data_IF_005864235138
#
_entry.id   IF_005864235138
#
_cell.length_a   1.000
_cell.length_b   1.000
_cell.length_c   1.000
_cell.angle_alpha   90.00
_cell.angle_beta   90.00
_cell.angle_gamma   90.00
#
_symmetry.space_group_name_H-M   'P 1'
#
loop_
_entity.id
_entity.type
_entity.pdbx_description
1 polymer ?
#
# COMPACT_ATOMS: atom_id res chain seq x y z
N UNK A 1 8.76 81.18 26.41
CA UNK A 1 10.05 80.90 26.81
C UNK A 1 10.13 80.13 25.70
N UNK A 2 10.76 80.37 24.57
CA UNK A 2 12.14 80.76 23.69
C UNK A 2 13.26 79.86 24.00
N UNK A 3 13.58 79.05 22.07
CA UNK A 3 14.23 80.02 21.50
C UNK A 3 14.66 79.07 20.24
N UNK A 4 14.35 79.06 18.98
CA UNK A 4 15.04 78.72 17.49
C UNK A 4 15.72 77.27 17.62
N UNK A 5 16.10 76.83 16.54
CA UNK A 5 16.38 77.01 15.08
C UNK A 5 16.44 75.84 14.20
N UNK A 6 15.68 76.02 13.00
CA UNK A 6 15.80 74.95 11.52
C UNK A 6 17.29 74.80 11.29
N UNK A 7 17.66 73.61 10.36
CA UNK A 7 18.41 73.85 8.91
C UNK A 7 18.26 72.73 8.48
N UNK A 8 17.67 72.98 7.42
CA UNK A 8 17.23 72.08 6.10
C UNK A 8 18.81 71.63 5.38
N UNK A 9 19.18 70.39 5.46
CA UNK A 9 19.90 69.95 4.16
C UNK A 9 19.17 68.82 3.06
N UNK A 10 18.99 69.01 2.19
CA UNK A 10 18.55 67.82 1.47
C UNK A 10 19.81 67.35 0.77
N UNK A 11 19.53 65.95 1.13
CA UNK A 11 20.71 65.02 0.54
C UNK A 11 19.79 64.18 -1.12
N UNK A 12 20.76 64.64 -1.93
CA UNK A 12 20.31 63.39 -3.18
C UNK A 12 20.90 62.51 -2.72
N UNK A 13 20.31 61.17 -2.23
CA UNK A 13 20.76 60.08 -2.51
C UNK A 13 20.28 59.31 -3.83
N UNK A 14 21.67 58.82 -5.00
CA UNK A 14 20.75 58.02 -5.68
C UNK A 14 20.47 56.70 -5.75
N UNK A 15 18.92 56.66 -6.04
CA UNK A 15 18.43 55.11 -5.87
C UNK A 15 18.66 54.30 -7.16
N UNK A 16 19.96 53.60 -6.22
CA UNK A 16 20.74 52.51 -7.19
C UNK A 16 19.58 51.95 -6.84
N UNK A 17 18.73 50.97 -7.48
CA UNK A 17 17.64 50.08 -7.44
C UNK A 17 18.59 48.78 -8.31
N UNK A 18 18.89 48.00 -7.14
CA UNK A 18 19.65 46.67 -7.44
C UNK A 18 18.94 45.35 -7.45
N UNK A 19 18.83 45.42 -8.80
CA UNK A 19 17.58 44.54 -9.61
C UNK A 19 18.59 42.79 -9.05
N UNK A 20 18.18 42.35 -8.34
CA UNK A 20 18.84 41.24 -7.77
C UNK A 20 17.63 40.28 -8.49
N UNK A 21 18.01 39.79 -9.84
CA UNK A 21 17.74 38.76 -11.05
C UNK A 21 17.34 37.66 -9.71
N UNK A 22 16.33 36.96 -9.35
CA UNK A 22 16.56 36.08 -8.95
C UNK A 22 16.45 35.44 -9.78
N UNK A 23 16.52 34.58 -10.41
CA UNK A 23 16.39 33.50 -11.73
C UNK A 23 15.77 32.52 -10.88
N UNK A 24 14.33 32.70 -11.03
CA UNK A 24 13.34 31.53 -10.59
C UNK A 24 13.23 30.88 -11.76
N UNK A 25 14.28 29.23 -11.83
CA UNK A 25 14.36 28.05 -11.84
C UNK A 25 12.78 27.55 -11.58
N UNK A 26 12.31 27.99 -12.08
CA UNK A 26 10.97 27.45 -12.08
C UNK A 26 10.69 25.51 -12.34
N UNK A 27 10.93 24.98 -11.58
CA UNK A 27 11.55 23.78 -11.71
C UNK A 27 10.34 22.97 -12.76
N UNK A 28 11.09 22.45 -14.14
CA UNK A 28 9.77 22.37 -14.61
C UNK A 28 9.29 20.77 -14.51
N UNK A 29 10.08 20.38 -13.31
CA UNK A 29 9.78 18.95 -13.02
C UNK A 29 8.43 18.66 -11.87
N UNK A 30 7.80 19.70 -11.42
CA UNK A 30 6.32 20.07 -10.82
C UNK A 30 5.52 19.55 -11.68
N UNK A 31 5.67 19.39 -13.23
CA UNK A 31 4.48 19.43 -13.47
C UNK A 31 4.06 18.17 -14.08
N UNK A 32 5.32 17.11 -14.08
CA UNK A 32 5.28 15.51 -14.85
C UNK A 32 4.44 14.61 -13.59
N UNK A 33 4.52 14.58 -12.54
CA UNK A 33 3.44 13.72 -11.76
C UNK A 33 2.12 14.16 -11.51
N UNK A 34 1.45 13.34 -11.90
CA UNK A 34 0.21 13.67 -11.46
C UNK A 34 -0.41 13.42 -9.78
N UNK A 35 -0.64 14.47 -9.32
CA UNK A 35 -1.06 15.14 -7.77
C UNK A 35 -2.20 13.72 -7.68
N UNK A 36 -1.85 12.90 -7.99
CA UNK A 36 -2.95 11.98 -7.36
C UNK A 36 -2.16 10.68 -5.91
N UNK A 37 -2.82 11.26 -4.94
CA UNK A 37 -1.92 10.48 -3.97
C UNK A 37 -1.63 8.76 -3.97
N UNK A 38 -1.02 7.56 -3.43
CA UNK A 38 -1.15 6.84 -3.47
C UNK A 38 -1.96 6.02 -2.35
N UNK A 39 -3.36 5.92 -2.63
CA UNK A 39 -4.35 5.20 -1.41
C UNK A 39 -3.88 3.98 -1.17
N UNK A 40 -3.46 3.06 -1.50
CA UNK A 40 -2.75 1.47 -1.10
C UNK A 40 -1.31 1.25 -1.52
N UNK A 41 -0.20 0.26 -1.05
CA UNK A 41 0.13 -0.56 -1.17
C UNK A 41 -0.07 -0.89 -3.42
N UNK A 42 1.09 -0.41 -3.99
CA UNK A 42 1.04 -0.50 -5.21
C UNK A 42 0.10 1.03 -5.89
N UNK A 43 -0.04 2.17 -5.28
CA UNK A 43 -1.45 3.16 -5.84
C UNK A 43 -2.08 3.19 -6.22
N UNK A 44 -2.89 1.77 -6.56
CA UNK A 44 -3.64 2.12 -7.22
C UNK A 44 -4.69 0.38 -7.05
N UNK A 45 -5.82 0.28 -7.32
CA UNK A 45 -6.69 -1.02 -6.84
C UNK A 45 -6.56 -2.06 -7.89
N UNK A 46 -5.64 -1.77 -9.26
CA UNK A 46 -5.27 -2.52 -9.81
C UNK A 46 -4.00 -3.04 -9.59
N UNK A 47 -3.09 -2.51 -8.90
CA UNK A 47 -1.73 -2.78 -8.02
C UNK A 47 -1.16 -2.06 -9.43
N UNK A 48 -1.16 -1.28 -10.28
CA UNK A 48 -0.43 -0.36 -10.80
C UNK A 48 0.41 0.75 -10.03
N UNK A 49 1.15 0.85 -9.82
CA UNK A 49 2.28 1.66 -9.52
C UNK A 49 3.13 2.59 -9.99
N UNK A 50 2.15 3.20 -11.13
CA UNK A 50 2.69 4.25 -12.47
C UNK A 50 1.79 5.23 -12.61
N UNK A 51 2.54 6.07 -12.97
CA UNK A 51 2.22 7.10 -13.67
C UNK A 51 2.34 7.23 -15.42
N UNK A 52 1.54 7.92 -15.63
CA UNK A 52 2.06 7.96 -17.49
C UNK A 52 2.65 9.72 -17.47
N UNK A 53 4.02 8.67 -17.66
CA UNK A 53 4.87 9.75 -17.75
C UNK A 53 5.04 9.44 -19.22
N UNK A 54 5.88 10.80 -20.43
CA UNK A 54 6.16 10.85 -21.53
C UNK A 54 8.02 10.18 -21.32
N UNK A 55 7.72 9.29 -22.56
CA UNK A 55 9.27 8.30 -22.34
C UNK A 55 10.10 9.59 -22.21
N UNK A 56 11.65 9.49 -21.44
CA UNK A 56 12.23 10.51 -21.59
C UNK A 56 13.07 10.26 -22.71
N UNK A 57 13.53 11.63 -23.53
CA UNK A 57 14.06 11.16 -24.62
C UNK A 57 15.67 11.22 -24.26
N UNK A 58 16.08 11.53 -23.06
CA UNK A 58 17.39 11.44 -22.21
C UNK A 58 17.41 9.75 -21.66
N UNK A 59 18.83 9.66 -21.58
CA UNK A 59 19.17 8.37 -20.54
C UNK A 59 18.93 8.91 -19.20
N UNK A 60 18.13 8.16 -18.56
CA UNK A 60 17.55 8.31 -17.08
C UNK A 60 18.85 8.26 -16.38
N UNK A 61 18.87 9.13 -15.03
CA UNK A 61 20.05 9.19 -14.42
C UNK A 61 19.69 9.27 -12.63
N UNK A 62 20.01 8.38 -11.85
CA UNK A 62 20.06 8.60 -10.34
C UNK A 62 20.42 10.27 -9.81
N UNK A 63 18.78 10.67 -9.53
CA UNK A 63 18.70 12.16 -8.84
C UNK A 63 19.36 12.62 -7.55
N UNK A 64 19.25 11.48 -7.05
CA UNK A 64 19.96 11.58 -5.39
C UNK A 64 19.66 9.85 -4.85
N UNK A 65 20.23 9.56 -3.72
CA UNK A 65 20.19 8.26 -3.17
C UNK A 65 20.52 8.98 -1.57
N UNK A 66 19.59 8.70 -0.41
CA UNK A 66 19.99 8.71 0.92
C UNK A 66 20.24 7.33 1.39
N UNK A 67 21.40 7.19 2.48
CA UNK A 67 21.49 6.30 3.37
C UNK A 67 22.90 6.94 4.28
N UNK A 68 21.84 7.92 4.76
CA UNK A 68 22.77 8.18 5.83
C UNK A 68 22.20 7.89 7.37
N UNK A 69 21.12 7.28 7.59
CA UNK A 69 20.51 6.06 8.66
C UNK A 69 20.32 5.08 8.54
N UNK A 70 20.80 4.14 9.33
CA UNK A 70 20.51 2.80 10.12
C UNK A 70 19.63 2.37 8.95
N UNK A 71 18.55 2.90 8.97
CA UNK A 71 17.03 2.25 8.91
C UNK A 71 17.15 3.01 7.10
N UNK A 72 17.34 3.54 6.72
CA UNK A 72 17.75 4.16 4.96
C UNK A 72 18.79 3.01 4.45
N UNK A 73 20.22 2.65 5.29
CA UNK A 73 20.69 1.56 4.97
C UNK A 73 20.40 0.25 4.89
N UNK A 74 19.03 -0.21 5.89
CA UNK A 74 18.52 -1.64 5.57
C UNK A 74 17.62 -1.45 4.89
N UNK A 75 17.40 -0.56 4.45
CA UNK A 75 16.22 -0.62 3.39
C UNK A 75 14.48 -0.79 4.08
N UNK A 76 13.53 -1.46 3.23
CA UNK A 76 12.03 -1.77 3.96
C UNK A 76 12.35 -3.19 4.45
N UNK A 77 12.95 -4.05 4.03
CA UNK A 77 12.74 -5.62 4.67
C UNK A 77 12.31 -6.07 3.72
N UNK A 78 11.09 -6.39 4.45
CA UNK A 78 9.76 -7.13 4.22
C UNK A 78 8.46 -6.04 3.67
N UNK A 79 8.88 -5.15 3.92
CA UNK A 79 8.02 -3.91 3.60
C UNK A 79 8.31 -3.28 2.02
N UNK A 80 6.87 -2.53 1.70
CA UNK A 80 6.33 -2.09 0.36
C UNK A 80 7.10 -1.28 0.07
N UNK A 81 7.79 -0.66 1.22
CA UNK A 81 8.74 0.31 1.11
C UNK A 81 8.47 2.12 0.67
N UNK A 82 8.31 2.75 -0.15
CA UNK A 82 8.17 4.01 -0.32
C UNK A 82 6.78 4.24 -1.30
N UNK A 83 5.89 5.65 -0.89
CA UNK A 83 4.88 6.02 -1.57
C UNK A 83 5.02 7.57 -1.80
N UNK A 84 4.35 8.28 -2.96
CA UNK A 84 4.68 9.27 -3.21
C UNK A 84 3.37 9.74 -4.13
N UNK A 85 3.53 11.28 -4.08
CA UNK A 85 2.11 12.16 -4.43
C UNK A 85 2.73 13.01 -5.92
N UNK A 86 4.14 12.85 -6.06
CA UNK A 86 4.76 14.43 -6.65
C UNK A 86 4.93 15.28 -5.84
N UNK A 87 4.82 15.38 -5.17
CA UNK A 87 5.01 16.40 -3.63
C UNK A 87 5.80 16.13 -2.74
N UNK A 88 5.79 14.51 -1.94
CA UNK A 88 6.33 14.26 -0.68
C UNK A 88 6.34 12.90 -1.20
N UNK A 89 7.90 12.36 -0.94
CA UNK A 89 7.52 10.48 -0.64
C UNK A 89 8.02 10.09 0.43
N UNK A 90 7.23 9.03 1.13
CA UNK A 90 7.08 8.71 2.63
C UNK A 90 7.64 7.39 2.13
N UNK A 91 8.57 6.69 3.00
CA UNK A 91 9.28 5.42 3.33
C UNK A 91 9.19 5.00 4.39
N UNK A 92 9.10 3.62 4.84
CA UNK A 92 9.03 2.76 5.59
C UNK A 92 10.03 2.31 6.17
N UNK A 93 11.00 1.68 6.91
CA UNK A 93 12.10 1.49 7.16
C UNK A 93 12.49 -0.03 7.92
N UNK A 94 12.95 -0.95 8.12
CA UNK A 94 13.41 -1.83 8.67
C UNK A 94 14.35 -1.68 9.92
N UNK A 95 13.53 -0.43 10.76
CA UNK A 95 14.61 0.23 11.81
C UNK A 95 14.46 -0.68 12.81
N UNK A 96 15.86 -1.35 13.21
CA UNK A 96 15.93 -2.51 14.62
C UNK A 96 16.47 -1.43 15.96
N UNK A 97 17.23 -0.20 15.59
CA UNK A 97 18.23 0.21 16.22
C UNK A 97 18.02 2.19 16.68
N UNK A 98 16.92 2.48 15.76
CA UNK A 98 16.95 4.35 15.51
C UNK A 98 15.62 4.44 16.07
N UNK A 99 15.24 6.11 16.18
CA UNK A 99 14.01 6.12 16.59
C UNK A 99 13.06 6.19 15.33
N UNK A 100 12.94 6.13 14.32
CA UNK A 100 12.14 6.87 13.57
C UNK A 100 12.43 6.03 12.27
N UNK A 101 10.79 5.22 11.90
CA UNK A 101 10.58 3.56 10.77
C UNK A 101 9.76 4.50 9.64
N UNK A 102 9.69 5.77 9.85
CA UNK A 102 8.46 6.46 8.52
C UNK A 102 9.61 7.84 8.38
N UNK A 103 10.13 7.67 7.44
CA UNK A 103 10.87 9.04 7.17
C UNK A 103 9.72 9.62 5.48
N UNK A 104 9.49 11.66 5.66
CA UNK A 104 8.91 11.78 4.54
C UNK A 104 10.44 12.73 4.07
N UNK A 105 10.58 12.35 2.00
CA UNK A 105 11.27 13.78 2.09
C UNK A 105 10.46 14.39 0.98
N UNK A 106 11.29 15.46 0.17
CA UNK A 106 10.64 15.90 -1.18
C UNK A 106 11.53 14.98 -2.38
N UNK A 107 11.27 15.26 -3.40
CA UNK A 107 11.67 14.66 -4.54
C UNK A 107 12.82 15.33 -5.01
N UNK A 108 13.76 15.89 -4.36
CA UNK A 108 15.18 16.46 -4.45
C UNK A 108 15.72 15.90 -3.40
N UNK A 109 15.06 14.62 -2.59
CA UNK A 109 15.57 13.78 -1.68
C UNK A 109 16.01 14.80 -0.21
N UNK A 110 15.40 16.06 0.19
CA UNK A 110 15.93 16.44 1.68
C UNK A 110 14.86 15.69 2.50
N UNK A 111 15.18 15.78 3.71
CA UNK A 111 14.48 15.39 4.61
C UNK A 111 13.30 16.40 4.92
N UNK A 112 11.92 15.86 5.00
CA UNK A 112 10.99 17.33 5.18
C UNK A 112 10.83 16.39 6.46
N UNK A 113 10.88 15.17 6.74
CA UNK A 113 10.34 15.42 8.85
C UNK A 113 10.29 13.16 8.80
N UNK A 114 9.99 13.07 10.34
CA UNK A 114 10.07 11.68 10.81
C UNK A 114 8.94 11.48 11.56
N UNK A 115 8.92 9.99 11.54
CA UNK A 115 7.65 9.66 12.91
C UNK A 115 8.23 9.77 14.59
N UNK A 116 9.47 10.18 14.09
CA UNK A 116 10.00 9.86 15.65
C UNK A 116 9.75 8.40 16.65
N UNK A 117 9.54 8.19 17.69
CA UNK A 117 9.57 7.36 18.28
C UNK A 117 7.37 6.66 18.23
N UNK A 118 6.83 7.28 17.28
CA UNK A 118 5.39 7.44 17.65
C UNK A 118 4.96 5.92 16.78
N UNK A 119 5.75 5.41 15.85
CA UNK A 119 5.39 4.11 15.72
C UNK A 119 6.21 2.96 15.78
N UNK A 120 6.38 1.65 16.35
CA UNK A 120 7.04 0.42 16.16
C UNK A 120 7.08 -0.04 15.03
N UNK A 121 8.54 -1.09 15.56
CA UNK A 121 9.08 -1.28 14.25
C UNK A 121 8.61 -2.49 13.17
N UNK A 122 7.25 -2.89 13.24
CA UNK A 122 6.39 -3.59 12.74
C UNK A 122 5.72 -3.11 11.42
N UNK A 123 5.94 -1.45 11.58
CA UNK A 123 5.14 -0.66 10.60
C UNK A 123 6.08 -0.80 9.48
N UNK A 124 7.21 -1.56 9.09
CA UNK A 124 7.79 -2.10 7.96
C UNK A 124 6.72 -3.16 7.28
N UNK A 125 5.95 -3.68 7.79
CA UNK A 125 4.85 -4.69 7.27
C UNK A 125 3.93 -3.46 6.28
N UNK A 126 3.81 -2.85 6.13
CA UNK A 126 3.10 -1.30 5.46
C UNK A 126 3.96 -0.67 4.45
N UNK A 127 3.07 -0.53 3.50
CA UNK A 127 3.14 1.02 2.66
C UNK A 127 2.65 1.94 3.79
N UNK A 128 3.45 3.31 3.41
CA UNK A 128 2.16 4.27 3.62
C UNK A 128 1.27 4.94 2.23
N UNK A 129 0.05 5.06 3.22
CA UNK A 129 -0.41 5.26 1.93
C UNK A 129 -0.55 7.21 2.18
N UNK A 130 -0.47 7.64 1.07
CA UNK A 130 -0.52 9.19 0.66
C UNK A 130 -1.42 9.49 0.34
N UNK A 131 -2.40 10.86 0.61
CA UNK A 131 -3.30 11.42 0.31
C UNK A 131 -3.11 12.57 -0.77
N UNK A 132 -3.59 13.10 -1.81
CA UNK A 132 -3.25 13.94 -2.68
C UNK A 132 -3.12 15.01 -1.99
N UNK A 133 -3.66 15.64 -1.00
CA UNK A 133 -2.96 17.00 -0.24
C UNK A 133 -1.70 16.91 0.58
N UNK A 134 -1.07 15.90 0.53
CA UNK A 134 0.29 14.96 1.37
C UNK A 134 0.18 14.65 2.55
N UNK A 135 -1.12 14.62 2.62
CA UNK A 135 -1.53 13.50 4.52
C UNK A 135 -0.97 12.82 3.83
N UNK A 136 -0.66 11.61 5.30
CA UNK A 136 -0.39 10.18 5.01
C UNK A 136 -0.84 9.52 6.47
N UNK A 137 -1.42 8.00 5.79
CA UNK A 137 -2.25 7.72 6.76
C UNK A 137 -0.64 6.08 7.11
N UNK A 138 -0.40 5.75 8.48
CA UNK A 138 0.42 4.66 7.84
C UNK A 138 -0.10 4.07 9.71
N UNK A 139 0.04 2.85 9.48
CA UNK A 139 -0.23 1.73 10.85
C UNK A 139 1.36 0.78 11.06
N UNK A 140 1.40 0.49 12.48
CA UNK A 140 1.57 -0.39 13.20
C UNK A 140 0.75 -1.22 13.68
N UNK A 141 1.36 -2.39 14.31
CA UNK A 141 0.97 -3.32 15.11
C UNK A 141 -0.36 -2.56 16.09
N UNK A 142 -0.13 -1.47 16.67
CA UNK A 142 -0.86 -1.46 17.86
C UNK A 142 -1.56 -0.11 17.64
N UNK A 143 -1.66 0.75 16.63
CA UNK A 143 -2.08 2.03 16.21
C UNK A 143 -1.92 2.22 14.92
N UNK A 144 -2.86 3.41 14.23
CA UNK A 144 -2.66 3.92 13.08
C UNK A 144 -2.64 5.76 13.07
N UNK A 145 -1.73 6.13 12.39
CA UNK A 145 -2.03 7.67 12.86
C UNK A 145 -1.89 8.06 11.34
N UNK A 146 -2.58 9.46 11.29
CA UNK A 146 -2.26 10.13 10.27
C UNK A 146 -1.33 11.55 10.55
N UNK A 147 -0.55 11.92 10.10
CA UNK A 147 0.32 12.70 9.43
C UNK A 147 -0.36 13.83 8.72
N UNK A 148 -0.77 15.18 8.87
CA UNK A 148 -0.28 16.02 8.03
C UNK A 148 0.56 16.43 7.02
N UNK A 149 0.66 16.76 5.68
CA UNK A 149 1.99 17.19 5.21
C UNK A 149 3.13 17.51 5.40
N UNK A 150 2.87 18.14 6.92
CA UNK A 150 4.56 18.85 7.18
C UNK A 150 4.62 17.95 8.65
N UNK A 151 4.13 17.20 8.92
CA UNK A 151 4.07 15.87 10.00
C UNK A 151 4.05 15.53 11.00
N UNK A 152 3.10 16.76 11.24
CA UNK A 152 1.96 16.92 12.51
C UNK A 152 1.33 15.96 12.83
N UNK A 153 0.81 15.38 13.62
CA UNK A 153 -0.12 14.12 13.96
C UNK A 153 -1.35 14.92 13.75
N UNK A 154 -2.34 14.53 12.64
CA UNK A 154 -3.93 15.32 12.93
C UNK A 154 -4.82 14.45 13.44
N UNK A 155 -4.51 12.93 13.77
CA UNK A 155 -5.35 12.12 14.45
C UNK A 155 -4.27 10.82 14.65
N UNK A 156 -4.82 9.79 15.96
CA UNK A 156 -3.89 8.51 15.93
C UNK A 156 -5.17 7.98 17.34
N UNK A 157 -5.39 6.56 16.23
CA UNK A 157 -6.03 5.55 17.32
C UNK A 157 -6.01 4.28 17.61
N UNK A 158 -5.81 3.47 18.37
CA UNK A 158 -5.45 2.46 19.14
C UNK A 158 -5.95 1.42 18.48
N UNK A 159 -4.99 0.24 17.98
CA UNK A 159 -5.41 -1.32 17.47
C UNK A 159 -5.83 -1.95 18.95
N UNK A 160 -6.79 -2.12 19.26
CA UNK A 160 -7.60 -2.99 21.05
C UNK A 160 -6.86 -4.34 20.95
N UNK A 161 -6.94 -4.80 19.81
CA UNK A 161 -6.31 -6.59 19.28
C UNK A 161 -4.69 -6.68 18.82
N UNK A 162 -4.51 -5.05 18.88
CA UNK A 162 -2.99 -5.64 17.54
C UNK A 162 -3.45 -5.99 16.28
N UNK A 163 -2.19 -6.84 16.35
CA UNK A 163 -1.88 -7.63 15.06
C UNK A 163 -1.36 -6.65 13.57
N UNK A 164 -0.02 -6.80 13.31
CA UNK A 164 0.54 -6.28 11.88
C UNK A 164 -0.09 -6.01 10.84
N UNK A 165 0.01 -5.21 10.29
CA UNK A 165 -1.49 -4.04 9.41
C UNK A 165 -0.14 -4.39 8.45
N UNK A 166 -1.61 -5.00 7.37
CA UNK A 166 -0.63 -5.19 6.10
C UNK A 166 -1.47 -4.09 4.71
N UNK A 167 -0.57 -2.79 5.06
CA UNK A 167 -1.18 -1.68 4.47
C UNK A 167 -2.53 -1.47 4.05
N UNK A 168 -2.89 -0.41 4.69
CA UNK A 168 -4.17 0.55 4.40
C UNK A 168 -4.89 0.19 3.03
N UNK A 169 -6.31 0.30 2.88
CA UNK A 169 -6.74 0.74 2.08
C UNK A 169 -8.22 1.46 2.08
N UNK A 170 -8.65 2.00 1.34
CA UNK A 170 -9.68 2.94 1.29
C UNK A 170 -10.73 2.70 0.47
N UNK A 171 -12.01 2.65 1.32
CA UNK A 171 -13.12 2.63 0.29
C UNK A 171 -13.47 3.68 -0.42
N UNK A 172 -14.41 3.35 -1.39
CA UNK A 172 -14.90 4.50 -2.01
C UNK A 172 -16.00 5.62 -1.21
N UNK A 173 -16.47 5.10 0.06
CA UNK A 173 -17.10 6.28 1.02
C UNK A 173 -15.94 6.09 2.34
N UNK A 174 -14.60 6.40 1.77
CA UNK A 174 -13.10 6.98 2.55
C UNK A 174 -13.68 6.07 3.99
N UNK A 175 -13.40 4.43 4.24
CA UNK A 175 -13.57 3.71 5.42
C UNK A 175 -12.12 3.81 4.93
N UNK A 176 -11.47 3.80 6.41
CA UNK A 176 -10.26 2.70 5.99
C UNK A 176 -10.07 1.26 6.67
N UNK A 177 -9.59 0.34 6.01
CA UNK A 177 -8.96 -0.85 5.81
C UNK A 177 -8.14 -1.68 6.19
N UNK A 178 -7.77 -1.95 7.65
CA UNK A 178 -6.66 -2.66 8.03
C UNK A 178 -6.99 -4.05 8.14
N UNK A 179 -6.36 -4.92 7.07
CA UNK A 179 -6.26 -6.36 7.29
C UNK A 179 -5.23 -6.37 8.27
N UNK A 180 -4.87 -7.83 8.71
CA UNK A 180 -4.09 -7.95 9.54
C UNK A 180 -3.39 -9.44 9.77
N UNK A 181 -2.24 -9.49 10.06
CA UNK A 181 -1.37 -10.62 10.53
C UNK A 181 -1.71 -11.04 12.45
N UNK A 182 -2.41 -12.27 12.96
CA UNK A 182 -2.33 -12.44 14.48
C UNK A 182 -3.63 -11.07 14.60
N UNK A 183 -4.52 -10.37 14.37
CA UNK A 183 -5.83 -9.87 14.38
C UNK A 183 -6.86 -10.16 13.97
N UNK A 184 -7.91 -8.65 14.16
CA UNK A 184 -9.18 -8.75 13.58
C UNK A 184 -8.63 -7.46 11.46
N UNK A 185 -9.70 -7.55 11.00
CA UNK A 185 -9.49 -6.59 9.93
C UNK A 185 -10.58 -5.86 10.56
N UNK A 186 -9.52 -4.76 10.79
CA UNK A 186 -10.42 -2.95 11.28
C UNK A 186 -10.73 -1.80 10.34
N UNK A 187 -11.88 -1.49 10.67
CA UNK A 187 -12.37 -0.31 9.89
C UNK A 187 -12.57 0.93 10.69
N UNK A 188 -11.78 1.80 10.27
CA UNK A 188 -11.83 3.36 10.86
C UNK A 188 -12.30 4.32 9.72
N UNK A 189 -12.74 5.47 10.14
CA UNK A 189 -13.19 6.99 9.66
C UNK A 189 -11.73 7.42 9.03
N UNK A 190 -11.39 7.64 7.70
CA UNK A 190 -9.94 7.87 7.75
C UNK A 190 -10.45 9.60 7.56
N UNK A 191 -11.50 10.23 7.73
CA UNK A 191 -10.96 11.68 8.19
C UNK A 191 -10.84 11.61 9.77
N UNK A 192 -11.62 11.13 10.49
CA UNK A 192 -11.57 11.82 11.47
C UNK A 192 -10.70 10.71 12.88
N UNK A 193 -9.99 9.09 12.23
CA UNK A 193 -9.74 8.04 12.78
C UNK A 193 -10.65 7.06 13.87
N UNK A 194 -11.61 7.86 14.14
CA UNK A 194 -12.55 7.15 14.53
C UNK A 194 -12.55 5.63 14.35
N UNK A 195 -12.80 4.58 15.14
CA UNK A 195 -12.98 2.87 15.16
C UNK A 195 -14.65 3.10 14.57
N UNK A 196 -15.10 2.07 13.41
CA UNK A 196 -15.98 2.18 13.06
C UNK A 196 -16.03 0.79 13.78
N UNK A 197 -15.65 -0.16 13.23
CA UNK A 197 -15.40 -1.80 13.71
C UNK A 197 -14.30 -1.99 13.71
N UNK A 198 -14.61 -3.47 14.32
CA UNK A 198 -13.57 -4.68 13.77
C UNK A 198 -14.20 -5.85 13.62
N UNK A 199 -13.56 -6.72 13.05
CA UNK A 199 -14.15 -8.25 12.22
C UNK A 199 -13.37 -9.16 12.47
N UNK A 200 -13.28 -10.47 13.61
CA UNK A 200 -12.45 -11.60 13.34
C UNK A 200 -13.14 -12.50 12.55
N UNK A 201 -12.81 -12.62 11.29
CA UNK A 201 -13.19 -14.04 10.17
C UNK A 201 -12.83 -14.95 10.81
N UNK A 202 -14.29 -16.01 11.12
CA UNK A 202 -13.95 -17.49 11.33
C UNK A 202 -14.99 -18.40 11.13
N UNK A 203 -14.27 -19.17 10.89
CA UNK A 203 -15.26 -20.37 10.32
C UNK A 203 -16.58 -20.45 10.97
N UNK A 204 -16.65 -20.65 11.86
CA UNK A 204 -17.84 -20.44 12.52
C UNK A 204 -18.12 -19.78 14.00
N UNK A 205 -18.83 -19.58 14.64
CA UNK A 205 -18.81 -18.70 16.05
C UNK A 205 -18.40 -20.00 17.05
N UNK A 206 -18.53 -20.86 16.95
CA UNK A 206 -16.98 -21.79 17.83
C UNK A 206 -16.10 -22.29 17.27
N UNK A 207 -15.49 -21.29 16.55
CA UNK A 207 -14.25 -21.77 15.90
C UNK A 207 -13.05 -21.19 16.97
N UNK A 208 -12.39 -22.12 17.00
CA UNK A 208 -11.12 -21.88 18.07
C UNK A 208 -9.96 -21.01 17.57
N UNK A 209 -10.18 -20.98 16.23
CA UNK A 209 -9.31 -20.02 15.01
C UNK A 209 -9.89 -18.55 14.74
N UNK A 210 -9.16 -17.60 14.28
CA UNK A 210 -9.52 -16.96 13.34
C UNK A 210 -8.61 -17.11 11.97
N UNK A 211 -8.89 -16.38 11.03
CA UNK A 211 -8.48 -16.04 9.33
C UNK A 211 -7.77 -14.48 9.60
N UNK A 212 -6.05 -14.77 9.54
CA UNK A 212 -5.57 -13.65 9.23
C UNK A 212 -4.58 -13.40 7.65
N UNK A 213 -3.95 -12.24 7.73
CA UNK A 213 -3.23 -12.36 6.18
C UNK A 213 -2.11 -11.69 6.50
N UNK A 214 -1.34 -12.25 5.20
CA UNK A 214 0.02 -11.58 5.52
C UNK A 214 -0.23 -10.57 3.50
N UNK A 215 -1.30 -10.15 3.45
CA UNK A 215 -1.37 -9.97 1.77
C UNK A 215 -1.87 -8.51 1.94
N UNK A 216 -1.51 -7.26 1.16
CA UNK A 216 -2.84 -6.10 1.20
C UNK A 216 -4.03 -6.25 0.58
N UNK A 217 -5.01 -6.07 1.23
CA UNK A 217 -6.12 -6.24 0.62
C UNK A 217 -6.65 -5.86 -0.90
N UNK A 218 -7.12 -5.93 -1.77
CA UNK A 218 -7.61 -5.85 -2.92
C UNK A 218 -9.34 -4.64 -2.38
N UNK A 219 -9.91 -3.91 -3.28
CA UNK A 219 -10.98 -3.40 -2.82
C UNK A 219 -11.72 -2.71 -4.30
N UNK A 220 -12.99 -2.55 -4.35
CA UNK A 220 -14.01 -2.18 -5.38
C UNK A 220 -15.21 -1.82 -4.44
N UNK A 221 -15.01 0.02 -4.75
CA UNK A 221 -16.23 0.52 -4.25
C UNK A 221 -15.98 0.50 -2.71
N UNK A 222 -16.82 -0.42 -2.02
CA UNK A 222 -17.33 -0.24 -0.46
C UNK A 222 -16.66 -1.96 0.00
N UNK A 223 -16.40 -2.90 -1.00
CA UNK A 223 -15.93 -4.33 -1.03
C UNK A 223 -14.65 -4.45 -1.19
N UNK A 224 -14.46 -5.45 0.21
CA UNK A 224 -12.39 -5.32 0.50
C UNK A 224 -12.46 -6.72 -0.06
N UNK A 225 -11.60 -7.54 -0.57
CA UNK A 225 -11.53 -8.90 -0.79
C UNK A 225 -10.00 -9.19 -0.37
N UNK A 226 -9.91 -9.90 0.76
CA UNK A 226 -8.50 -10.43 1.40
C UNK A 226 -8.24 -11.79 1.43
N UNK A 227 -7.12 -12.12 0.78
CA UNK A 227 -7.02 -13.35 1.04
C UNK A 227 -6.26 -14.08 2.57
N UNK A 228 -6.73 -15.06 2.66
CA UNK A 228 -6.44 -15.28 4.01
C UNK A 228 -5.60 -16.62 4.60
N UNK A 229 -5.40 -16.99 5.42
CA UNK A 229 -5.28 -18.42 6.22
C UNK A 229 -5.74 -18.30 7.89
N UNK A 230 -5.96 -19.73 7.68
CA UNK A 230 -6.51 -20.26 9.40
C UNK A 230 -5.54 -20.12 10.25
N UNK A 231 -5.63 -19.98 11.65
CA UNK A 231 -4.85 -20.03 12.49
C UNK A 231 -5.53 -19.85 13.79
N UNK A 232 -4.68 -21.37 14.70
CA UNK A 232 -5.41 -21.50 15.85
C UNK A 232 -4.14 -21.69 16.93
N UNK A 233 -4.74 -20.87 18.12
CA UNK A 233 -3.89 -20.40 18.71
C UNK A 233 -2.36 -19.83 18.50
N UNK A 234 -2.13 -18.63 17.76
CA UNK A 234 -1.50 -18.52 16.59
C UNK A 234 -0.27 -19.20 16.04
N UNK A 235 -0.66 -19.95 15.77
CA UNK A 235 0.22 -21.63 15.01
C UNK A 235 -0.95 -21.50 13.80
N UNK A 236 -0.14 -21.98 12.56
CA UNK A 236 -1.44 -21.79 11.37
C UNK A 236 -1.85 -23.27 11.67
N UNK A 237 -3.14 -23.31 11.24
CA UNK A 237 -4.13 -24.43 11.28
C UNK A 237 -3.65 -25.37 10.74
N UNK A 238 -3.30 -27.01 11.32
CA UNK A 238 -2.52 -27.90 10.47
C UNK A 238 -3.51 -28.65 9.43
N UNK A 239 -4.28 -28.00 9.27
CA UNK A 239 -5.33 -28.23 8.10
C UNK A 239 -4.92 -27.60 6.89
N UNK A 240 -4.27 -26.62 6.71
CA UNK A 240 -3.80 -25.47 6.27
C UNK A 240 -5.29 -24.93 5.28
N UNK A 241 -5.76 -24.29 6.02
CA UNK A 241 -7.34 -23.71 5.38
C UNK A 241 -7.16 -22.11 5.07
N UNK A 242 -7.13 -22.10 3.73
CA UNK A 242 -7.42 -20.91 3.67
C UNK A 242 -8.47 -20.04 2.58
N UNK A 243 -8.79 -18.78 3.08
CA UNK A 243 -10.26 -18.47 2.32
C UNK A 243 -9.50 -17.23 1.19
N UNK A 244 -9.90 -16.94 0.24
CA UNK A 244 -10.46 -15.52 -0.09
C UNK A 244 -11.55 -15.21 -0.13
N UNK A 245 -11.77 -13.93 1.08
CA UNK A 245 -12.99 -13.33 1.87
C UNK A 245 -12.90 -12.36 0.62
N UNK A 246 -14.69 -12.06 0.88
CA UNK A 246 -15.69 -11.01 0.26
C UNK A 246 -16.03 -10.39 1.43
N UNK A 247 -15.99 -8.84 1.96
CA UNK A 247 -16.49 -8.40 3.09
C UNK A 247 -17.03 -6.67 2.30
N UNK A 248 -18.54 -6.82 2.69
CA UNK A 248 -18.87 -5.42 2.51
C UNK A 248 -18.63 -4.65 3.57
N UNK A 249 -18.32 -2.90 3.07
CA UNK A 249 -18.26 -2.21 4.21
C UNK A 249 -18.81 -1.43 4.34
N UNK A 250 -20.14 -1.16 5.60
CA UNK A 250 -21.18 -0.17 4.95
C UNK A 250 -20.67 0.95 6.76
N UNK A 251 -20.84 2.19 6.27
CA UNK A 251 -19.75 2.78 7.49
C UNK A 251 -21.05 3.44 7.95
N UNK A 252 -22.27 3.29 7.48
CA UNK A 252 -23.47 4.35 8.39
C UNK A 252 -24.91 2.98 9.05
N UNK A 253 -23.70 1.65 8.87
CA UNK A 253 -24.69 0.51 9.66
C UNK A 253 -24.73 0.92 10.95
N UNK A 254 -25.83 0.65 11.64
CA UNK A 254 -26.23 1.24 13.26
C UNK A 254 -25.39 1.03 14.33
N UNK A 255 -25.54 -1.07 13.72
CA UNK A 255 -24.43 -1.55 14.39
C UNK A 255 -22.81 -2.09 14.21
N UNK A 256 -22.16 -1.71 15.06
CA UNK A 256 -20.87 -2.12 14.75
C UNK A 256 -20.69 -3.70 13.86
N UNK A 257 -21.34 -4.29 14.53
CA UNK A 257 -21.17 -6.19 13.56
C UNK A 257 -21.55 -5.82 11.75
N UNK A 258 -22.53 -5.09 11.89
CA UNK A 258 -23.17 -4.78 9.99
C UNK A 258 -22.29 -3.90 9.58
N UNK A 259 -21.37 -3.48 10.27
CA UNK A 259 -20.25 -2.53 9.68
C UNK A 259 -19.37 -3.36 8.44
N UNK A 260 -18.85 -4.40 9.00
CA UNK A 260 -18.03 -5.44 7.91
C UNK A 260 -18.62 -6.59 7.97
N UNK A 261 -19.34 -7.05 6.96
CA UNK A 261 -20.12 -8.25 6.48
C UNK A 261 -19.41 -8.67 5.49
N UNK A 262 -19.15 -10.23 5.76
CA UNK A 262 -18.80 -10.73 5.03
C UNK A 262 -19.92 -11.36 4.07
N UNK A 263 -19.54 -11.32 3.00
CA UNK A 263 -20.70 -11.23 2.12
C UNK A 263 -20.43 -13.03 1.21
N UNK A 264 -19.17 -13.44 1.30
CA UNK A 264 -18.87 -14.75 0.73
C UNK A 264 -17.94 -15.07 1.27
N UNK A 265 -17.01 -16.46 1.11
CA UNK A 265 -15.78 -16.77 1.04
C UNK A 265 -15.78 -17.56 -0.15
N UNK A 266 -14.15 -18.02 -0.65
CA UNK A 266 -14.20 -18.83 -1.56
C UNK A 266 -13.20 -19.94 -1.10
N UNK A 267 -12.89 -21.01 -1.15
CA UNK A 267 -12.09 -22.07 -0.27
C UNK A 267 -10.84 -22.25 -0.96
N UNK A 268 -9.61 -21.89 -0.43
CA UNK A 268 -8.56 -22.44 -1.22
C UNK A 268 -7.12 -23.22 0.21
N UNK A 269 -6.32 -23.42 -0.24
CA UNK A 269 -4.93 -23.95 0.50
C UNK A 269 -4.39 -23.00 1.74
N UNK A 270 -3.16 -23.22 1.99
CA UNK A 270 -1.97 -22.46 2.67
C UNK A 270 -1.81 -20.91 1.74
N UNK A 271 -1.36 -20.44 2.62
CA UNK A 271 -0.65 -19.04 2.59
C UNK A 271 -0.59 -18.39 1.30
N UNK A 272 -1.15 -17.63 0.66
CA UNK A 272 -0.80 -16.62 -0.39
C UNK A 272 0.22 -15.42 -0.14
N UNK A 273 1.23 -15.44 -0.81
CA UNK A 273 2.25 -14.44 -0.61
C UNK A 273 2.03 -12.76 -1.59
N UNK A 274 0.97 -12.99 -2.20
CA UNK A 274 0.30 -12.24 -3.37
C UNK A 274 -0.91 -11.67 -3.07
N UNK A 275 -0.77 -10.13 -2.91
CA UNK A 275 -2.13 -9.45 -2.69
C UNK A 275 -2.89 -9.63 -3.81
N UNK A 276 -4.31 -9.72 -3.65
CA UNK A 276 -5.30 -9.75 -4.83
C UNK A 276 -5.40 -8.23 -5.36
N UNK A 277 -6.01 -8.95 -6.97
CA UNK A 277 -6.59 -7.26 -7.66
C UNK A 277 -7.91 -7.70 -7.78
N UNK A 278 -8.50 -7.06 -8.21
CA UNK A 278 -10.02 -6.58 -8.61
C UNK A 278 -9.74 -5.76 -9.94
N UNK A 279 -10.40 -6.50 -10.87
CA UNK A 279 -10.88 -5.82 -12.20
C UNK A 279 -12.32 -6.07 -12.73
N UNK A 280 -13.03 -4.99 -13.51
CA UNK A 280 -14.12 -5.58 -13.40
C UNK A 280 -14.97 -6.13 -12.40
N UNK A 281 -15.42 -7.25 -12.94
CA UNK A 281 -16.02 -8.66 -11.72
C UNK A 281 -15.57 -9.66 -11.29
N UNK A 282 -14.21 -9.14 -12.04
CA UNK A 282 -12.95 -10.06 -11.70
C UNK A 282 -12.25 -10.15 -10.50
N UNK A 283 -11.83 -11.47 -9.60
CA UNK A 283 -10.53 -11.32 -8.32
C UNK A 283 -9.75 -12.20 -8.69
N UNK A 284 -8.22 -11.48 -8.90
CA UNK A 284 -7.17 -12.71 -9.35
C UNK A 284 -6.57 -12.67 -7.98
N UNK A 285 -5.88 -13.59 -7.97
CA UNK A 285 -5.32 -14.21 -6.48
C UNK A 285 -4.65 -15.37 -6.67
N UNK A 286 -3.87 -15.75 -5.66
CA UNK A 286 -2.52 -17.00 -5.91
C UNK A 286 -2.65 -17.81 -4.69
N UNK A 287 -3.08 -18.96 -4.36
CA UNK A 287 -3.37 -19.72 -3.38
C UNK A 287 -2.93 -21.15 -3.57
N UNK A 288 -2.35 -22.09 -2.53
CA UNK A 288 -2.64 -23.39 -2.74
C UNK A 288 -3.72 -23.97 -3.12
N UNK A 289 -4.30 -25.24 -4.03
CA UNK A 289 -5.25 -25.31 -3.81
C UNK A 289 -6.19 -26.52 -2.21
N UNK A 290 -6.92 -26.11 -2.17
CA UNK A 290 -8.07 -26.86 -1.09
C UNK A 290 -7.45 -28.35 -0.98
N UNK A 291 -7.14 -28.48 0.46
CA UNK A 291 -6.61 -30.53 0.61
C UNK A 291 -5.73 -30.90 -0.33
N UNK A 292 -4.44 -29.73 -1.00
CA UNK A 292 -3.58 -30.88 -1.41
C UNK A 292 -2.92 -31.95 -1.03
N UNK A 293 -3.27 -32.32 0.40
CA UNK A 293 -2.41 -32.93 1.08
C UNK A 293 -0.96 -32.32 2.06
N UNK A 294 -0.34 -32.58 3.05
CA UNK A 294 0.08 -32.15 3.89
C UNK A 294 1.35 -31.95 3.25
N UNK A 295 1.59 -32.25 2.31
CA UNK A 295 3.39 -32.19 1.39
C UNK A 295 3.83 -31.38 -0.14
N UNK A 296 2.61 -31.04 -0.39
CA UNK A 296 2.76 -30.35 -1.62
C UNK A 296 2.21 -29.12 -1.92
N UNK A 297 2.55 -27.83 -1.82
CA UNK A 297 2.25 -26.22 -2.35
C UNK A 297 0.99 -26.45 -3.06
N UNK A 298 1.29 -27.25 -4.08
CA UNK A 298 0.09 -27.35 -5.10
C UNK A 298 -0.27 -25.88 -5.77
N UNK A 299 0.58 -24.85 -5.82
CA UNK A 299 0.05 -23.42 -5.99
C UNK A 299 -0.28 -23.24 -7.32
N UNK A 300 -1.13 -22.70 -7.30
CA UNK A 300 -2.44 -21.85 -8.83
C UNK A 300 -2.59 -20.71 -8.72
N UNK A 301 -3.17 -20.14 -9.56
CA UNK A 301 -3.31 -18.53 -10.22
C UNK A 301 -4.49 -19.16 -10.31
N UNK A 302 -5.79 -18.67 -9.23
CA UNK A 302 -7.64 -18.48 -9.74
C UNK A 302 -7.95 -16.89 -10.09
N UNK A 303 -9.19 -17.46 -11.05
CA UNK A 303 -10.06 -16.10 -11.30
C UNK A 303 -11.23 -16.83 -10.32
N UNK A 304 -11.74 -15.71 -9.85
CA UNK A 304 -13.09 -15.97 -9.48
C UNK A 304 -13.85 -14.61 -9.52
N UNK A 305 -15.18 -15.07 -9.48
CA UNK A 305 -16.27 -13.79 -9.53
C UNK A 305 -16.50 -12.28 -8.23
N UNK A 306 -16.21 -11.98 -8.67
CA UNK A 306 -17.42 -10.84 -7.38
C UNK A 306 -18.63 -10.87 -7.66
N UNK A 307 -19.14 -12.29 -7.08
CA UNK A 307 -20.85 -11.90 -6.95
C UNK A 307 -21.38 -11.26 -5.92
N UNK A 308 -22.53 -11.01 -5.66
CA UNK A 308 -23.12 -10.35 -4.38
C UNK A 308 -23.14 -11.41 -3.70
N UNK A 309 -23.58 -12.56 -3.32
CA UNK A 309 -23.36 -13.40 -2.40
C UNK A 309 -22.77 -14.90 -2.53
N UNK A 310 -22.13 -15.10 -3.63
CA UNK A 310 -21.21 -15.87 -3.76
C UNK A 310 -19.98 -15.56 -4.64
N UNK A 311 -19.12 -16.10 -4.60
CA UNK A 311 -18.06 -16.40 -5.82
C UNK A 311 -17.99 -17.82 -6.58
N UNK A 312 -17.95 -17.35 -7.97
CA UNK A 312 -17.37 -18.66 -8.68
C UNK A 312 -16.11 -19.06 -9.58
N UNK A 313 -15.65 -20.18 -9.21
CA UNK A 313 -14.28 -20.12 -10.17
C UNK A 313 -14.51 -20.07 -11.63
N UNK A 314 -13.79 -18.90 -12.13
CA UNK A 314 -13.65 -18.74 -13.59
C UNK A 314 -13.16 -19.29 -14.47
N UNK A 315 -11.66 -19.43 -14.08
CA UNK A 315 -10.56 -20.69 -13.90
C UNK A 315 -9.95 -20.64 -12.97
N UNK A 316 -8.88 -21.69 -13.13
CA UNK A 316 -7.78 -22.03 -12.17
C UNK A 316 -6.82 -22.37 -12.98
N UNK A 317 -5.28 -21.92 -13.10
CA UNK A 317 -3.90 -22.47 -13.19
C UNK A 317 -3.06 -22.55 -12.52
N UNK A 318 -2.40 -24.28 -12.72
CA UNK A 318 -1.17 -24.67 -12.02
C UNK A 318 -0.13 -23.62 -11.91
N UNK A 319 0.85 -23.52 -10.89
CA UNK A 319 1.99 -22.58 -11.14
C UNK A 319 3.29 -23.63 -10.85
N UNK A 320 4.49 -23.69 -11.36
CA UNK A 320 5.55 -24.18 -11.47
C UNK A 320 6.04 -24.07 -9.69
N UNK A 321 5.67 -23.19 -8.94
CA UNK A 321 6.31 -22.74 -7.75
C UNK A 321 5.31 -21.54 -7.34
N UNK A 322 5.28 -21.33 -6.21
CA UNK A 322 4.52 -19.94 -5.73
C UNK A 322 4.19 -18.62 -6.02
N UNK A 323 3.39 -18.15 -5.99
CA UNK A 323 3.86 -16.81 -6.69
C UNK A 323 4.69 -15.85 -5.45
N UNK A 324 5.50 -15.11 -5.66
CA UNK A 324 5.92 -14.60 -4.69
C UNK A 324 5.84 -12.72 -4.56
N UNK A 325 5.31 -12.07 -5.51
CA UNK A 325 5.07 -10.54 -5.36
C UNK A 325 3.53 -10.34 -6.48
N UNK A 326 2.81 -9.12 -6.35
CA UNK A 326 1.84 -8.82 -6.65
C UNK A 326 1.37 -8.98 -8.15
N UNK A 327 0.35 -9.27 -8.48
CA UNK A 327 -0.52 -9.41 -9.67
C UNK A 327 -0.61 -7.85 -9.85
N UNK A 328 -0.25 -7.91 -11.13
CA UNK A 328 -0.20 -6.16 -11.64
C UNK A 328 -1.08 -6.48 -13.17
N UNK A 329 -2.25 -5.56 -13.20
CA UNK A 329 -2.91 -5.30 -14.15
C UNK A 329 -2.24 -4.73 -15.44
N UNK A 330 -1.79 -5.47 -16.54
CA UNK A 330 -1.55 -4.87 -17.89
C UNK A 330 -2.01 -3.44 -17.87
N UNK A 331 -1.36 -2.59 -18.33
CA UNK A 331 -1.70 -1.18 -18.70
C UNK A 331 -2.35 -1.11 -20.23
N UNK A 332 -1.77 -2.52 -21.08
CA UNK A 332 -2.71 -2.75 -22.16
C UNK A 332 -3.80 -2.22 -22.22
N UNK A 333 -4.14 -2.23 -23.80
CA UNK A 333 -5.59 -2.21 -23.80
C UNK A 333 -6.63 -3.68 -23.63
N UNK A 334 -5.82 -4.52 -23.71
CA UNK A 334 -6.31 -6.12 -23.60
C UNK A 334 -6.32 -6.49 -21.97
N UNK A 335 -7.47 -6.56 -20.99
CA UNK A 335 -7.51 -7.20 -20.22
C UNK A 335 -6.41 -8.35 -19.42
N UNK A 336 -5.58 -8.10 -19.27
CA UNK A 336 -4.41 -9.26 -19.11
C UNK A 336 -3.47 -8.84 -17.41
N UNK A 337 -2.98 -9.43 -16.56
CA UNK A 337 -1.93 -9.16 -16.08
C UNK A 337 -0.41 -9.80 -16.27
N UNK A 338 0.35 -9.05 -15.08
CA UNK A 338 1.33 -9.84 -14.82
C UNK A 338 1.45 -10.54 -13.88
N UNK A 339 2.03 -11.67 -13.45
CA UNK A 339 2.90 -12.62 -12.12
C UNK A 339 4.05 -12.97 -12.42
N UNK A 340 4.61 -13.37 -11.02
CA UNK A 340 6.03 -13.97 -11.55
C UNK A 340 5.69 -14.94 -10.09
N UNK A 341 6.46 -16.59 -9.83
CA UNK A 341 6.04 -17.45 -9.87
C UNK A 341 7.87 -17.16 -8.53
N UNK A 342 8.22 -17.77 -7.74
CA UNK A 342 9.25 -17.58 -7.09
C UNK A 342 10.10 -18.51 -7.72
N UNK A 343 11.36 -18.13 -7.69
CA UNK A 343 12.61 -18.88 -8.38
C UNK A 343 12.28 -18.89 -9.92
N UNK A 344 10.85 -18.52 -10.41
CA UNK A 344 11.04 -18.62 -11.98
C UNK A 344 11.89 -16.99 -12.81
N UNK A 345 12.60 -18.14 -13.46
CA UNK A 345 13.44 -16.87 -14.28
C UNK A 345 12.83 -16.17 -15.37
N UNK A 346 11.19 -16.00 -15.27
CA UNK A 346 10.24 -15.48 -16.17
C UNK A 346 9.15 -14.25 -15.66
N UNK A 347 8.81 -13.64 -15.81
CA UNK A 347 7.76 -12.70 -15.72
C UNK A 347 6.70 -13.34 -16.49
N UNK A 348 5.28 -13.50 -16.24
CA UNK A 348 4.45 -14.22 -16.70
C UNK A 348 3.30 -13.09 -17.10
N UNK A 349 2.76 -13.02 -18.27
CA UNK A 349 1.60 -12.11 -18.68
C UNK A 349 0.46 -13.75 -18.91
N UNK A 350 -0.97 -12.93 -18.33
CA UNK A 350 -2.06 -13.88 -18.74
C UNK A 350 -3.24 -13.26 -18.89
N UNK A 351 -3.81 -13.94 -19.92
CA UNK A 351 -5.46 -13.50 -19.99
C UNK A 351 -5.97 -13.30 -18.90
N UNK A 352 -6.71 -12.05 -18.48
CA UNK A 352 -8.02 -12.14 -17.33
C UNK A 352 -8.63 -12.62 -17.38
N UNK A 353 -9.02 -12.97 -18.67
CA UNK A 353 -10.48 -14.52 -18.92
C UNK A 353 -10.68 -15.47 -18.70
N UNK A 354 -9.29 -16.18 -19.67
CA UNK A 354 -8.92 -17.68 -19.53
C UNK A 354 -8.09 -17.96 -19.32
N UNK A 355 -6.62 -17.08 -18.34
CA UNK A 355 -5.46 -17.60 -17.54
C UNK A 355 -4.74 -17.69 -18.09
N UNK A 356 -4.57 -18.44 -19.67
CA UNK A 356 -4.03 -18.62 -20.52
C UNK A 356 -2.36 -17.26 -20.45
N UNK A 357 -1.69 -18.13 -20.95
CA UNK A 357 -0.27 -17.50 -20.78
C UNK A 357 -0.40 -16.39 -22.65
N UNK A 358 -0.43 -15.50 -22.53
CA UNK A 358 -0.27 -14.26 -23.51
C UNK A 358 1.14 -14.10 -23.98
N UNK A 359 1.88 -13.91 -22.66
CA UNK A 359 3.30 -13.28 -22.87
C UNK A 359 4.46 -13.62 -21.90
N UNK A 360 5.57 -14.22 -22.18
CA UNK A 360 6.58 -14.41 -21.13
C UNK A 360 8.29 -13.82 -21.32
N UNK A 361 8.43 -12.94 -20.24
CA UNK A 361 9.68 -11.50 -20.40
C UNK A 361 10.74 -12.41 -19.64
N UNK A 362 11.70 -13.09 -19.98
CA UNK A 362 12.94 -13.75 -19.37
C UNK A 362 13.69 -12.44 -18.61
N UNK A 363 14.33 -12.63 -16.96
CA UNK A 363 14.61 -12.02 -16.05
C UNK A 363 16.35 -11.75 -16.46
N UNK A 364 16.75 -13.76 -16.66
CA UNK A 364 18.44 -13.27 -17.41
C UNK A 364 18.91 -12.49 -17.75
N UNK A 365 18.29 -11.40 -18.27
CA UNK A 365 19.16 -9.65 -18.82
C UNK A 365 18.98 -9.29 -17.78
N UNK A 366 18.17 -8.46 -16.71
CA UNK A 366 17.85 -7.40 -15.86
C UNK A 366 18.71 -7.27 -14.79
N UNK A 367 19.52 -8.40 -14.27
CA UNK A 367 20.20 -8.27 -13.02
C UNK A 367 21.69 -7.31 -13.31
N UNK A 368 21.64 -6.94 -14.65
CA UNK A 368 22.78 -5.94 -14.75
C UNK A 368 21.98 -4.57 -14.76
N UNK A 369 20.84 -4.26 -14.73
CA UNK A 369 20.30 -2.80 -15.23
C UNK A 369 20.01 -2.40 -13.09
N UNK A 370 19.71 -3.40 -12.14
CA UNK A 370 19.43 -2.68 -10.80
C UNK A 370 20.55 -3.12 -10.38
N UNK A 371 22.12 -2.74 -10.42
CA UNK A 371 23.30 -3.10 -9.64
C UNK A 371 24.13 -1.17 -9.99
#
# INVERSE_FOLDING_TARGET
MTWLCNWKAFLFVPNFILFVGFSLHSSVFAEVLLPVGCPKAHCSQDNRDWAYVPAPSQNSKIVWHRNLLPGEKAGSGIGLGCSGNGHIAVCTFQNIRSHSNVIAYDYDGARLWDSRNLLGPEVVASAPMILANGDVIIADSKKVIRFSGDGSVAWSTPLPFGGTTLSPVLTDDRVLILATKSGPVYALDSITGQMLAHHFILQSPADAGYFETQNTPAIKGNRVFIITQHQIGGSLDPNKIGWLVAIDVDRDAPNEEDRLKVAWHFEVGTESRSSPIVTGDVVLFESSRANAGTDDEDPHVFAVTNGATEATEIWRKRLTSPAFASFLLDPRPETSFWHFALASPTWTRRSVETGDIIETINRQGSDRLLR
#
